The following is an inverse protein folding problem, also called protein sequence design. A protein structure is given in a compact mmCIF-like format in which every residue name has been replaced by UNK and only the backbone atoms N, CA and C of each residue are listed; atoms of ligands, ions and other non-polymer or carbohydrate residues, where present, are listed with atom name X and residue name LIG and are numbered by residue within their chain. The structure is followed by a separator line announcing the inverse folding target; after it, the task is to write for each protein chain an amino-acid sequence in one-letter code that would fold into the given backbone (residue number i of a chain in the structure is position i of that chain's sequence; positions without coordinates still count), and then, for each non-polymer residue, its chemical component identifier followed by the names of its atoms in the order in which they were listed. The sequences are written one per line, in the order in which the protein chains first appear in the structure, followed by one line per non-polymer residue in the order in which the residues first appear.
data_IF_224573257559
#
_entry.id   IF_224573257559
#
_cell.length_a   1.000
_cell.length_b   1.000
_cell.length_c   1.000
_cell.angle_alpha   90.00
_cell.angle_beta   90.00
_cell.angle_gamma   90.00
#
_symmetry.space_group_name_H-M   'P 1'
#
loop_
_entity.id
_entity.type
_entity.pdbx_description
1 polymer ?
#
# COMPACT_ATOMS: atom_id res chain seq x y z
N UNK A 1 -5.72 -18.12 -2.31
CA UNK A 1 -5.29 -19.18 -1.35
C UNK A 1 -4.56 -20.28 -1.61
N UNK A 2 -3.25 -20.28 -1.93
CA UNK A 2 -2.33 -20.90 -2.61
C UNK A 2 -1.46 -22.07 -1.70
N UNK A 3 -1.45 -23.20 -2.08
CA UNK A 3 -0.23 -24.46 -1.39
C UNK A 3 1.05 -22.94 -0.65
N UNK A 4 1.74 -21.88 -1.33
CA UNK A 4 2.92 -21.06 -1.24
C UNK A 4 2.41 -20.09 0.30
N UNK A 5 0.83 -19.66 0.11
CA UNK A 5 0.58 -18.96 1.36
C UNK A 5 0.57 -20.08 2.81
N UNK A 6 0.09 -20.72 2.81
CA UNK A 6 0.33 -22.51 3.68
C UNK A 6 1.75 -22.79 4.11
N UNK A 7 2.64 -22.57 3.47
CA UNK A 7 4.26 -22.47 3.44
C UNK A 7 4.27 -21.75 4.06
N UNK A 8 4.39 -19.94 3.94
CA UNK A 8 4.63 -18.95 4.11
C UNK A 8 3.48 -19.03 5.56
N UNK A 9 2.79 -19.13 6.11
CA UNK A 9 2.23 -18.92 7.18
C UNK A 9 2.78 -20.29 8.17
N UNK A 10 3.14 -21.25 7.59
CA UNK A 10 3.66 -22.77 8.52
C UNK A 10 5.26 -21.81 8.64
N UNK A 11 6.48 -21.31 8.04
CA UNK A 11 7.58 -21.03 8.33
C UNK A 11 7.47 -19.76 9.17
N UNK A 12 6.73 -18.93 9.24
CA UNK A 12 7.04 -17.35 9.56
C UNK A 12 5.53 -16.59 10.47
N UNK A 13 4.33 -17.32 9.77
CA UNK A 13 3.17 -16.94 11.28
C UNK A 13 3.36 -16.38 12.54
N UNK A 14 4.89 -18.07 13.31
CA UNK A 14 4.62 -17.54 14.26
C UNK A 14 5.48 -15.75 14.48
N UNK A 15 6.02 -15.10 13.69
CA UNK A 15 6.09 -13.76 13.66
C UNK A 15 4.84 -12.66 14.32
N UNK A 16 3.72 -13.43 13.53
CA UNK A 16 2.51 -12.30 13.60
C UNK A 16 2.07 -12.51 14.81
N UNK A 17 2.14 -13.91 15.41
CA UNK A 17 1.25 -13.92 16.83
C UNK A 17 2.25 -13.40 17.80
N UNK A 18 3.85 -13.94 17.70
CA UNK A 18 5.05 -13.13 18.95
C UNK A 18 5.33 -11.60 18.61
N UNK A 19 5.26 -11.17 17.58
CA UNK A 19 5.62 -9.52 17.52
C UNK A 19 3.75 -8.90 17.53
N UNK A 20 2.69 -9.14 17.14
CA UNK A 20 1.95 -8.44 16.31
C UNK A 20 0.42 -8.96 17.32
N UNK A 21 0.92 -10.41 18.38
CA UNK A 21 -0.54 -11.04 18.52
C UNK A 21 -1.67 -10.90 18.13
N UNK A 22 -1.32 -11.41 16.93
CA UNK A 22 -2.38 -11.65 15.56
C UNK A 22 -2.16 -12.99 15.49
N UNK A 23 -3.33 -13.44 14.59
CA UNK A 23 -3.08 -15.37 14.01
C UNK A 23 -2.16 -15.63 13.09
N UNK A 24 -1.75 -16.92 12.85
CA UNK A 24 -0.76 -16.99 12.26
C UNK A 24 -1.42 -16.62 10.92
N UNK A 25 -2.07 -17.01 10.35
CA UNK A 25 -2.76 -16.16 8.86
C UNK A 25 -2.19 -14.63 8.52
N UNK A 26 -2.50 -13.90 9.66
CA UNK A 26 -2.38 -12.48 9.47
C UNK A 26 -0.66 -12.02 8.88
N UNK A 27 -0.03 -12.95 8.49
CA UNK A 27 1.08 -13.01 8.22
C UNK A 27 1.03 -12.29 7.12
N UNK A 28 0.92 -13.40 6.41
CA UNK A 28 0.79 -12.99 4.61
C UNK A 28 0.13 -11.91 4.34
N UNK A 29 -1.04 -11.20 5.41
CA UNK A 29 -1.47 -9.81 4.87
C UNK A 29 -0.81 -9.06 5.22
N UNK A 30 0.06 -8.87 6.34
CA UNK A 30 1.45 -8.27 6.43
C UNK A 30 1.93 -8.10 5.66
N UNK A 31 2.96 -8.99 5.19
CA UNK A 31 3.59 -9.04 4.55
C UNK A 31 3.75 -8.57 3.09
N UNK A 32 2.49 -8.80 2.07
CA UNK A 32 2.04 -8.66 1.31
C UNK A 32 1.30 -7.28 1.11
N UNK A 33 0.89 -6.62 2.50
CA UNK A 33 0.28 -5.56 2.57
C UNK A 33 1.67 -4.26 2.73
N UNK A 34 2.53 -4.55 3.09
CA UNK A 34 3.61 -3.82 3.60
C UNK A 34 4.95 -3.83 1.97
N UNK A 35 4.85 -4.90 1.62
CA UNK A 35 5.80 -5.07 0.04
C UNK A 35 4.66 -4.66 -0.95
N UNK A 36 3.62 -5.29 -0.82
CA UNK A 36 2.26 -4.85 -2.46
C UNK A 36 2.09 -3.68 -2.33
N UNK A 37 1.65 -2.94 -1.18
CA UNK A 37 1.61 -1.55 -0.75
C UNK A 37 0.14 -1.44 -0.62
N UNK A 38 -0.90 0.35 -0.83
CA UNK A 38 -2.42 0.00 -0.59
C UNK A 38 -2.77 0.03 -2.31
N UNK A 39 -3.96 -0.85 -2.64
CA UNK A 39 -5.13 -1.27 -1.12
C UNK A 39 -4.87 -2.48 -0.41
N UNK A 40 -3.83 -2.92 -0.83
CA UNK A 40 -3.20 -4.89 -0.57
C UNK A 40 -3.82 -5.20 0.45
N UNK A 41 -3.08 -4.53 1.69
CA UNK A 41 -3.03 -4.62 2.91
C UNK A 41 -4.77 -5.16 3.46
N UNK A 42 -5.40 -3.54 2.72
CA UNK A 42 -6.72 -3.80 3.25
C UNK A 42 -7.75 -4.67 2.91
N UNK A 43 -7.42 -5.36 1.83
CA UNK A 43 -8.29 -6.20 0.85
C UNK A 43 -8.14 -7.72 1.76
N UNK A 44 -6.49 -8.06 1.72
CA UNK A 44 -5.86 -8.92 2.37
C UNK A 44 -6.94 -9.13 3.60
N UNK A 45 -6.59 -8.19 4.70
CA UNK A 45 -7.35 -7.79 5.43
C UNK A 45 -8.79 -8.63 5.74
N UNK A 46 -9.69 -7.54 4.94
CA UNK A 46 -10.80 -8.61 4.39
C UNK A 46 -11.19 -9.56 4.08
N UNK A 47 -9.84 -10.11 3.68
CA UNK A 47 -10.58 -11.41 3.12
C UNK A 47 -10.15 -12.60 4.37
N UNK A 48 -9.39 -12.19 5.17
CA UNK A 48 -8.79 -12.99 6.28
C UNK A 48 -10.32 -12.78 7.53
N UNK A 49 -10.47 -11.80 7.53
CA UNK A 49 -11.54 -11.48 7.94
C UNK A 49 -13.16 -12.24 7.84
N UNK A 50 -13.48 -12.02 6.55
CA UNK A 50 -14.62 -12.96 5.65
C UNK A 50 -14.11 -14.43 5.75
N UNK A 51 -12.98 -14.80 5.76
CA UNK A 51 -12.70 -16.35 6.36
C UNK A 51 -12.68 -16.82 8.06
N UNK A 52 -13.34 -16.11 8.98
CA UNK A 52 -13.14 -16.34 10.10
C UNK A 52 -11.77 -16.46 10.67
N UNK A 53 -10.70 -15.94 9.85
CA UNK A 53 -9.29 -16.32 10.37
C UNK A 53 -8.83 -15.22 11.54
N UNK A 54 -9.22 -14.34 11.51
CA UNK A 54 -9.30 -13.10 12.53
C UNK A 54 -10.88 -12.37 12.84
N UNK A 55 -10.89 -12.15 14.25
CA UNK A 55 -11.87 -10.89 14.52
C UNK A 55 -11.75 -9.60 14.50
N UNK A 56 -13.33 -9.02 14.04
CA UNK A 56 -12.95 -7.68 13.80
C UNK A 56 -12.27 -6.48 14.65
N UNK A 57 -12.08 -6.67 15.93
CA UNK A 57 -10.86 -6.42 16.80
C UNK A 57 -9.34 -6.30 16.09
N UNK A 58 -9.34 -7.83 15.62
CA UNK A 58 -8.41 -8.08 15.06
C UNK A 58 -7.86 -7.51 13.51
N UNK A 59 -8.81 -7.65 12.53
CA UNK A 59 -9.03 -6.67 11.57
C UNK A 59 -8.76 -5.13 11.88
N UNK A 60 -9.31 -4.51 12.56
CA UNK A 60 -9.16 -2.96 12.92
C UNK A 60 -7.92 -2.85 13.07
N UNK A 61 -6.96 -3.87 13.92
CA UNK A 61 -5.71 -3.17 14.24
C UNK A 61 -4.96 -3.68 13.20
N UNK A 62 -5.37 -4.72 12.59
CA UNK A 62 -4.28 -4.71 11.30
C UNK A 62 -4.33 -3.69 10.93
N UNK A 63 -5.51 -2.99 10.22
CA UNK A 63 -5.74 -1.80 9.23
C UNK A 63 -4.92 -0.60 9.81
N UNK A 64 -4.61 -0.59 11.19
CA UNK A 64 -3.43 0.51 11.83
C UNK A 64 -2.73 0.63 11.00
N UNK A 65 -1.84 -0.47 11.18
CA UNK A 65 -0.64 -0.66 11.12
C UNK A 65 -0.13 -1.64 9.29
N UNK A 66 -1.32 -2.27 9.00
CA UNK A 66 -0.85 -3.06 7.54
C UNK A 66 -0.98 -1.61 6.24
N UNK A 67 -0.61 -0.60 6.46
CA UNK A 67 -0.99 0.24 5.25
C UNK A 67 0.84 0.76 4.90
N UNK A 68 1.07 0.43 3.98
CA UNK A 68 2.46 1.25 3.61
C UNK A 68 1.93 1.63 2.12
N UNK A 69 2.88 2.12 1.14
CA UNK A 69 3.44 2.57 -0.52
C UNK A 69 3.98 1.35 -0.41
N UNK A 70 3.77 0.98 -1.90
CA UNK A 70 4.23 -0.23 -1.81
C UNK A 70 5.91 -0.18 -2.55
N UNK A 71 6.28 -1.12 -2.67
CA UNK A 71 8.35 -1.28 -2.84
C UNK A 71 8.51 -0.83 -4.08
N UNK A 72 7.33 -1.29 -5.12
CA UNK A 72 7.97 -0.34 -6.50
C UNK A 72 7.59 0.87 -6.81
N UNK A 73 6.21 1.45 -5.73
CA UNK A 73 5.90 2.81 -5.97
C UNK A 73 7.53 3.76 -5.43
N UNK A 74 7.62 3.08 -4.20
CA UNK A 74 8.36 4.26 -3.54
C UNK A 74 9.89 4.00 -4.57
N UNK A 75 10.46 3.00 -3.89
CA UNK A 75 11.71 2.56 -4.28
C UNK A 75 12.02 2.95 -6.14
N UNK A 76 11.28 2.90 -7.05
CA UNK A 76 10.90 2.51 -8.21
C UNK A 76 10.32 4.25 -9.01
N UNK A 77 9.70 4.55 -8.50
CA UNK A 77 8.68 5.95 -9.09
C UNK A 77 9.40 7.13 -8.16
N UNK A 78 9.04 6.58 -6.74
CA UNK A 78 9.95 7.98 -6.15
C UNK A 78 11.26 7.83 -5.99
N UNK A 79 12.18 6.79 -5.48
CA UNK A 79 13.64 7.33 -5.53
C UNK A 79 14.44 6.93 -6.39
N UNK A 80 13.68 6.13 -7.96
CA UNK A 80 14.80 5.89 -8.98
C UNK A 80 14.47 7.01 -9.72
N UNK A 81 13.04 7.59 -10.06
CA UNK A 81 12.44 8.38 -11.23
C UNK A 81 12.87 9.88 -10.65
N UNK A 82 12.14 10.11 -9.31
CA UNK A 82 12.05 11.32 -8.63
C UNK A 82 13.77 11.74 -8.25
N UNK A 83 13.94 11.32 -6.98
CA UNK A 83 15.15 11.71 -6.46
C UNK A 83 16.90 10.88 -7.19
N UNK A 84 16.27 10.55 -8.52
CA UNK A 84 17.58 9.78 -8.68
C UNK A 84 18.47 8.64 -8.07
N UNK A 85 17.87 7.88 -7.50
CA UNK A 85 18.56 7.18 -6.74
C UNK A 85 17.57 5.62 -5.97
N UNK A 86 18.06 4.61 -6.44
CA UNK A 86 17.21 3.90 -5.88
C UNK A 86 17.96 3.39 -4.20
N UNK A 87 18.86 4.08 -3.88
CA UNK A 87 19.33 4.05 -2.27
C UNK A 87 18.29 5.11 -1.45
N UNK A 88 18.12 5.74 -1.65
CA UNK A 88 17.23 6.94 -1.43
C UNK A 88 15.43 5.98 -1.22
N UNK A 89 15.46 5.37 -2.57
CA UNK A 89 13.74 4.71 -2.26
C UNK A 89 13.78 3.82 -1.58
N UNK A 90 15.04 3.19 -1.39
CA UNK A 90 15.31 2.01 -0.17
C UNK A 90 15.18 2.46 1.29
N UNK A 91 15.40 3.46 1.45
CA UNK A 91 15.51 4.31 2.71
C UNK A 91 13.64 4.54 2.86
N UNK A 92 13.20 5.41 2.25
CA UNK A 92 11.87 5.85 2.00
C UNK A 92 11.32 4.77 2.25
N UNK A 93 11.17 3.72 1.69
CA UNK A 93 10.48 2.31 1.91
C UNK A 93 10.36 1.76 3.06
N UNK A 94 11.91 1.85 3.26
CA UNK A 94 12.28 1.14 5.28
C UNK A 94 11.30 2.18 6.23
N UNK A 95 11.39 3.41 6.12
CA UNK A 95 10.99 4.68 6.72
C UNK A 95 9.49 3.99 7.20
N UNK A 96 9.06 3.74 5.77
CA UNK A 96 7.34 3.75 5.81
C UNK A 96 7.03 2.22 6.36
N UNK A 97 8.02 1.22 5.97
CA UNK A 97 7.82 -0.43 6.34
C UNK A 97 8.13 -0.29 8.26
N UNK A 98 9.14 0.37 8.51
CA UNK A 98 9.59 0.31 9.65
C UNK A 98 8.96 0.93 10.76
N UNK A 99 8.16 2.52 10.11
CA UNK A 99 6.81 3.03 11.18
C UNK A 99 5.57 2.08 11.32
N UNK A 100 4.91 1.07 9.78
CA UNK A 100 3.78 0.45 10.04
C UNK A 100 4.27 -0.83 11.44
N UNK A 101 5.03 -1.35 11.18
CA UNK A 101 5.87 -2.37 12.32
C UNK A 101 6.04 -2.24 13.59
N UNK A 102 6.62 -1.32 14.20
CA UNK A 102 6.31 -0.37 15.03
C UNK A 102 5.02 -0.25 15.85
N UNK A 103 3.90 0.37 14.76
CA UNK A 103 2.75 0.55 15.38
C UNK A 103 2.43 -0.29 16.01
N UNK A 104 2.33 -1.58 15.08
CA UNK A 104 1.76 -2.89 15.26
C UNK A 104 2.34 -3.46 16.39
N UNK A 105 3.20 -3.30 16.26
CA UNK A 105 4.20 -3.90 18.19
C UNK A 105 3.64 -3.21 18.79
N UNK A 106 3.74 -1.82 19.11
CA UNK A 106 2.83 -1.22 20.26
C UNK A 106 0.95 -1.25 20.78
N UNK A 107 0.77 -1.57 19.38
CA UNK A 107 -0.54 -2.07 19.68
C UNK A 107 -0.94 -3.70 19.58
N UNK A 108 -0.09 -4.46 19.94
CA UNK A 108 0.29 -5.30 20.11
C UNK A 108 -0.37 -6.12 21.83
N UNK A 109 0.64 -4.57 22.68
CA UNK A 109 0.65 -4.83 23.99
C UNK A 109 -0.84 -4.41 24.59
N UNK A 110 -1.80 -3.82 23.88
CA UNK A 110 -2.98 -3.89 24.17
C UNK A 110 -3.73 -5.01 24.58
N UNK A 111 -3.70 -5.99 23.77
CA UNK A 111 -4.69 -6.99 23.88
C UNK A 111 -4.25 -8.02 24.83
N UNK A 112 -5.24 -9.08 25.22
CA UNK A 112 -4.68 -10.74 25.77
C UNK A 112 -4.13 -11.16 24.63
N UNK A 113 -2.72 -12.00 25.26
CA UNK A 113 -2.12 -13.09 24.79
C UNK A 113 -2.92 -13.74 23.94
N UNK A 114 -2.92 -13.95 22.71
CA UNK A 114 -3.63 -14.99 21.74
C UNK A 114 -3.17 -16.69 22.22
N UNK A 115 -4.18 -17.30 23.00
CA UNK A 115 -4.06 -19.14 22.87
C UNK A 115 -3.74 -19.16 22.27
N UNK A 116 -3.24 -20.69 22.45
CA UNK A 116 -2.42 -21.70 20.79
C UNK A 116 -3.85 -21.57 20.00
N UNK A 117 -4.81 -21.44 19.08
CA UNK A 117 -5.47 -21.40 17.82
C UNK A 117 -4.71 -22.63 17.13
N UNK A 118 -4.82 -23.52 16.49
CA UNK A 118 -4.47 -24.83 15.53
C UNK A 118 -5.63 -23.65 14.15
N UNK A 119 -4.41 -23.56 13.26
CA UNK A 119 -4.58 -22.40 12.38
C UNK A 119 -4.81 -24.02 11.36
N UNK A 120 -5.87 -23.65 10.54
CA UNK A 120 -6.72 -24.59 9.46
C UNK A 120 -5.81 -24.45 8.26
N UNK A 121 -5.06 -25.45 8.07
CA UNK A 121 -4.42 -25.55 6.71
C UNK A 121 -5.96 -25.05 5.57
N UNK A 122 -5.51 -24.05 4.74
CA UNK A 122 -6.50 -24.00 3.31
C UNK A 122 -6.46 -25.23 2.45
N UNK A 123 -7.36 -25.41 2.09
CA UNK A 123 -7.00 -26.00 0.25
C UNK A 123 -6.27 -26.12 -0.43
N UNK A 124 -5.62 -26.96 -0.99
CA UNK A 124 -4.39 -27.00 -1.65
C UNK A 124 -4.71 -26.33 -3.02
N UNK A 125 -4.72 -25.40 -3.70
CA UNK A 125 -5.06 -24.71 -5.30
C UNK A 125 -3.68 -24.91 -5.82
N UNK A 126 -4.02 -25.37 -7.37
CA UNK A 126 -2.89 -25.45 -7.72
C UNK A 126 -2.42 -24.38 -8.39
N UNK A 127 -1.12 -24.04 -8.89
CA UNK A 127 -0.41 -22.78 -8.74
C UNK A 127 -1.10 -22.39 -10.21
N UNK A 128 -1.76 -22.88 -11.06
CA UNK A 128 -2.82 -22.62 -12.27
C UNK A 128 -4.10 -21.84 -11.70
N UNK A 129 -4.15 -23.07 -10.91
CA UNK A 129 -5.50 -21.97 -10.22
C UNK A 129 -5.79 -20.73 -9.85
N UNK A 130 -4.77 -21.21 -9.34
CA UNK A 130 -4.54 -19.73 -8.26
C UNK A 130 -3.73 -18.46 -9.06
N UNK A 131 -3.01 -18.69 -10.12
CA UNK A 131 -2.72 -17.46 -11.19
C UNK A 131 -4.24 -17.38 -11.74
N UNK A 132 -4.87 -18.26 -12.29
CA UNK A 132 -6.59 -17.85 -12.93
C UNK A 132 -7.22 -17.26 -11.98
N UNK A 133 -7.52 -17.27 -11.20
CA UNK A 133 -8.15 -16.74 -9.67
C UNK A 133 -7.45 -15.32 -9.24
N UNK A 134 -6.07 -15.15 -9.33
CA UNK A 134 -5.76 -13.70 -9.00
C UNK A 134 -5.86 -12.68 -10.10
N UNK A 135 -5.29 -13.30 -11.03
CA UNK A 135 -5.56 -12.46 -11.82
C UNK A 135 -6.58 -11.35 -12.45
N UNK A 136 -8.04 -11.57 -12.68
CA UNK A 136 -8.90 -10.71 -12.98
C UNK A 136 -9.06 -10.00 -11.84
N UNK A 137 -8.79 -10.50 -10.07
CA UNK A 137 -8.63 -9.21 -9.33
C UNK A 137 -7.33 -8.09 -9.31
N UNK A 138 -6.66 -8.87 -9.42
CA UNK A 138 -5.19 -7.62 -10.22
C UNK A 138 -5.28 -6.95 -11.05
N UNK A 139 -6.41 -6.81 -12.41
CA UNK A 139 -6.35 -6.44 -13.10
C UNK A 139 -7.59 -5.37 -12.90
N UNK A 140 -8.47 -5.82 -12.19
CA UNK A 140 -9.65 -4.76 -11.51
C UNK A 140 -9.08 -3.62 -10.25
N UNK A 141 -8.38 -3.88 -9.14
CA UNK A 141 -7.25 -3.30 -8.57
C UNK A 141 -5.92 -2.40 -9.10
N UNK A 142 -6.08 -2.83 -10.85
CA UNK A 142 -4.92 -1.45 -11.10
C UNK A 142 -6.05 -0.44 -11.49
N UNK A 143 -7.07 -1.21 -12.21
CA UNK A 143 -8.31 -0.53 -12.75
C UNK A 143 -9.22 1.05 -12.22
N UNK A 144 -8.99 0.20 -10.90
CA UNK A 144 -9.59 1.33 -9.89
C UNK A 144 -8.65 2.57 -9.26
N UNK A 145 -7.40 1.57 -9.20
CA UNK A 145 -6.14 2.38 -8.75
C UNK A 145 -5.82 3.84 -9.86
N UNK A 146 -5.46 3.35 -10.87
CA UNK A 146 -5.65 4.47 -11.73
C UNK A 146 -6.57 5.40 -12.21
N UNK A 147 -7.63 4.94 -11.94
CA UNK A 147 -9.23 5.68 -11.94
C UNK A 147 -9.30 6.59 -10.89
N UNK A 148 -9.22 6.23 -9.64
CA UNK A 148 -8.94 7.47 -8.19
C UNK A 148 -7.71 8.10 -8.75
N UNK A 149 -6.49 7.84 -9.17
CA UNK A 149 -5.70 8.65 -9.26
C UNK A 149 -5.73 9.77 -10.87
N UNK A 150 -6.28 9.59 -11.61
CA UNK A 150 -7.08 10.24 -12.74
C UNK A 150 -7.72 11.16 -12.40
N UNK A 151 -8.95 10.65 -11.26
CA UNK A 151 -9.96 11.89 -11.10
C UNK A 151 -9.32 12.52 -10.05
N UNK A 152 -8.35 12.23 -9.07
CA UNK A 152 -7.79 13.26 -8.39
C UNK A 152 -6.67 14.19 -8.77
N UNK A 153 -5.86 13.80 -9.88
CA UNK A 153 -5.37 14.88 -10.54
C UNK A 153 -6.08 15.77 -11.43
N UNK A 154 -7.15 15.49 -12.22
CA UNK A 154 -7.97 16.10 -12.76
C UNK A 154 -8.29 17.03 -11.54
N UNK A 155 -9.34 16.96 -10.52
CA UNK A 155 -9.47 17.53 -9.64
C UNK A 155 -8.63 18.52 -8.74
N UNK A 156 -7.03 18.25 -8.52
CA UNK A 156 -6.38 19.33 -8.24
C UNK A 156 -5.91 19.63 -9.41
N UNK A 157 -5.90 19.47 -10.55
CA UNK A 157 -5.10 20.97 -11.53
C UNK A 157 -6.32 21.67 -11.61
N UNK A 158 -7.67 21.24 -11.80
CA UNK A 158 -9.16 22.06 -11.42
C UNK A 158 -9.25 23.38 -10.54
N UNK A 159 -8.48 22.56 -9.14
CA UNK A 159 -9.11 23.91 -8.15
C UNK A 159 -8.02 24.40 -7.79
N UNK A 160 -6.86 24.21 -8.55
CA UNK A 160 -5.60 24.65 -8.57
C UNK A 160 -4.86 24.91 -7.32
N UNK A 161 -5.03 23.46 -6.45
CA UNK A 161 -4.56 23.30 -4.98
C UNK A 161 -2.77 23.34 -5.03
N UNK A 162 -2.85 24.27 -3.92
CA UNK A 162 -1.12 24.90 -3.75
C UNK A 162 -0.60 22.99 -3.73
N UNK A 163 0.81 23.18 -4.18
CA UNK A 163 1.67 22.22 -4.46
C UNK A 163 2.05 21.68 -3.20
N UNK A 164 2.37 22.30 -1.78
CA UNK A 164 2.65 21.54 -0.56
C UNK A 164 1.67 21.10 -0.08
N UNK A 165 0.32 21.31 -0.68
CA UNK A 165 -0.92 20.31 -0.28
C UNK A 165 -1.25 18.91 -0.92
N UNK A 166 -0.51 18.83 -2.47
CA UNK A 166 -1.06 17.85 -2.97
C UNK A 166 -0.33 17.26 -2.77
N UNK A 167 0.62 16.13 -2.21
CA UNK A 167 0.71 14.84 -1.52
C UNK A 167 -0.25 14.72 -0.66
N UNK A 168 -1.45 15.50 0.09
CA UNK A 168 -1.97 14.99 1.17
C UNK A 168 -3.72 14.81 0.23
N UNK A 169 -3.62 15.43 -0.82
CA UNK A 169 -4.73 14.79 -2.01
C UNK A 169 -4.53 13.59 -2.75
N UNK A 170 -3.44 13.72 -3.50
CA UNK A 170 -2.80 13.06 -3.99
C UNK A 170 -1.41 12.59 -4.02
N UNK A 171 -0.93 11.61 -3.64
CA UNK A 171 0.50 11.24 -3.26
C UNK A 171 1.08 10.76 -4.51
N UNK A 172 0.56 10.49 -5.46
CA UNK A 172 1.88 9.86 -6.56
C UNK A 172 2.08 11.09 -7.17
N UNK A 173 1.29 11.84 -7.55
CA UNK A 173 1.85 12.91 -8.56
C UNK A 173 2.01 14.33 -7.30
N UNK A 174 1.74 14.30 -5.98
CA UNK A 174 2.11 15.56 -5.35
C UNK A 174 3.88 15.18 -5.03
N UNK A 175 3.94 13.62 -4.90
CA UNK A 175 5.26 13.86 -4.59
C UNK A 175 6.30 13.34 -5.32
N UNK A 176 6.07 12.83 -6.75
CA UNK A 176 7.10 12.91 -7.94
C UNK A 176 6.99 14.15 -8.77
N UNK A 177 6.32 15.36 -8.04
CA UNK A 177 6.17 16.96 -9.00
C UNK A 177 7.12 17.89 -7.64
N UNK A 178 6.60 17.24 -6.65
CA UNK A 178 6.52 18.50 -5.78
C UNK A 178 8.47 18.86 -4.89
N UNK A 179 8.79 19.49 -5.01
CA UNK A 179 10.32 19.95 -4.52
C UNK A 179 9.99 19.51 -2.58
N UNK A 180 10.08 18.42 -1.81
CA UNK A 180 10.40 18.23 -0.73
C UNK A 180 11.75 17.31 0.04
N UNK A 181 11.75 17.61 1.08
CA UNK A 181 12.88 17.22 1.90
C UNK A 181 12.98 15.58 1.77
N UNK A 182 13.73 14.72 2.24
CA UNK A 182 13.62 12.94 2.63
C UNK A 182 12.50 13.12 3.31
N UNK A 183 12.68 13.51 4.50
CA UNK A 183 11.48 13.20 5.88
C UNK A 183 10.44 13.39 5.58
N UNK A 184 10.37 14.37 4.86
CA UNK A 184 8.78 15.15 4.67
C UNK A 184 8.30 14.02 3.11
N UNK A 185 9.08 13.84 2.50
CA UNK A 185 8.59 12.62 1.47
C UNK A 185 8.12 11.48 2.21
N UNK A 186 8.67 11.29 2.98
CA UNK A 186 8.72 9.91 3.82
C UNK A 186 7.46 10.24 4.69
N UNK A 187 6.96 11.05 5.46
CA UNK A 187 5.85 11.31 6.26
C UNK A 187 4.60 11.36 5.47
N UNK A 188 4.71 11.99 3.80
CA UNK A 188 3.56 12.07 2.76
C UNK A 188 3.11 10.56 2.54
N UNK A 189 4.39 9.94 2.18
CA UNK A 189 4.20 8.37 1.67
C UNK A 189 3.67 7.44 2.74
N UNK A 190 4.19 8.13 3.96
CA UNK A 190 3.21 7.05 5.11
C UNK A 190 1.85 7.37 5.17
N UNK A 191 1.63 8.54 4.54
CA UNK A 191 0.01 9.08 5.21
C UNK A 191 -0.77 8.49 4.12
N UNK A 192 -0.29 8.58 2.40
CA UNK A 192 -0.60 8.39 1.93
C UNK A 192 -1.86 8.74 0.89
N UNK A 193 -2.08 10.03 1.57
CA UNK A 193 -2.80 10.48 0.66
C UNK A 193 -5.00 10.38 0.91
N UNK A 194 -5.52 11.55 0.56
CA UNK A 194 -6.73 11.19 0.47
C UNK A 194 -7.30 10.41 -0.59
N UNK A 195 -6.83 10.08 -1.47
CA UNK A 195 -7.18 9.28 -2.86
C UNK A 195 -7.07 7.95 -2.62
N UNK A 196 -6.04 7.57 -1.32
CA UNK A 196 -5.71 6.41 -1.19
C UNK A 196 -6.65 6.08 -0.47
N UNK A 197 -6.50 7.06 0.74
CA UNK A 197 -7.93 6.57 1.92
C UNK A 197 -9.34 6.32 1.12
N UNK A 198 -9.83 6.97 0.53
CA UNK A 198 -11.16 6.74 -0.45
C UNK A 198 -11.20 4.92 -0.81
N UNK A 199 -9.78 4.76 -1.68
CA UNK A 199 -9.35 3.29 -2.11
C UNK A 199 -9.90 2.21 -0.84
N UNK A 200 -9.32 2.73 0.29
CA UNK A 200 -9.67 1.82 1.44
C UNK A 200 -10.64 1.98 1.65
N UNK A 201 -11.87 2.64 2.09
CA UNK A 201 -12.52 2.57 2.30
C UNK A 201 -13.63 2.19 1.20
N UNK A 202 -13.73 2.31 -0.21
CA UNK A 202 -14.39 1.87 -1.11
C UNK A 202 -14.35 0.11 -0.87
N UNK A 203 -12.80 -0.44 -0.59
CA UNK A 203 -12.35 -1.93 -0.36
C UNK A 203 -13.37 -2.35 1.03
N UNK A 204 -13.38 -1.29 2.12
CA UNK A 204 -13.54 -2.31 3.55
C UNK A 204 -15.54 -2.09 3.40
N UNK A 205 -15.83 -3.82 3.01
CA UNK A 205 -17.16 -3.79 2.99
C UNK A 205 -17.76 -4.32 4.32
N UNK A 206 -17.03 -5.14 4.99
CA UNK A 206 -17.58 -6.31 6.05
C UNK A 206 -16.87 -6.11 7.26
N UNK A 207 -15.87 -5.46 7.96
CA UNK A 207 -16.01 -4.58 8.76
C UNK A 207 -15.62 -3.56 8.80
N UNK A 208 -16.76 -2.81 10.50
CA UNK A 208 -16.74 -1.64 9.98
C UNK A 208 -15.79 -0.67 10.80
N UNK A 209 -14.56 -0.07 10.48
CA UNK A 209 -13.51 1.02 11.20
C UNK A 209 -13.91 2.16 10.87
N UNK A 210 -13.97 3.02 12.30
CA UNK A 210 -14.13 4.32 12.30
C UNK A 210 -12.95 5.12 11.20
N UNK A 211 -13.44 5.82 10.50
CA UNK A 211 -12.63 6.36 9.51
C UNK A 211 -11.62 7.64 10.71
N UNK A 212 -12.17 8.25 11.51
CA UNK A 212 -11.44 8.87 12.61
C UNK A 212 -10.24 8.17 13.42
N UNK A 213 -10.12 6.66 13.41
CA UNK A 213 -9.37 5.64 14.04
C UNK A 213 -8.39 5.69 13.08
N UNK A 214 -8.52 5.25 11.61
CA UNK A 214 -7.98 5.06 10.80
C UNK A 214 -6.81 6.53 10.33
N UNK A 215 -7.65 7.72 10.06
CA UNK A 215 -6.99 8.79 10.28
C UNK A 215 -5.57 9.14 11.28
N UNK A 216 -6.23 8.85 12.25
CA UNK A 216 -5.17 9.06 13.62
C UNK A 216 -3.81 8.15 13.61
N UNK A 217 -4.10 6.68 12.97
CA UNK A 217 -2.69 6.18 12.82
C UNK A 217 -2.39 6.22 11.17
N UNK A 218 -2.70 6.82 10.68
CA UNK A 218 -2.24 7.56 9.25
C UNK A 218 -0.95 9.17 9.62
N UNK A 219 -1.67 9.59 10.36
CA UNK A 219 -1.03 10.50 11.01
C UNK A 219 0.41 9.92 12.03
N UNK A 220 -0.22 9.83 12.86
CA UNK A 220 1.06 8.90 13.54
C UNK A 220 2.22 7.92 12.80
N UNK A 221 1.69 7.48 12.00
CA UNK A 221 2.49 6.89 10.70
C UNK A 221 3.76 7.86 9.91
N UNK A 222 2.99 8.64 9.84
CA UNK A 222 3.39 9.90 8.93
C UNK A 222 4.54 10.57 9.67
N UNK A 223 4.08 10.89 11.34
CA UNK A 223 5.04 11.64 11.95
C UNK A 223 6.50 10.63 12.02
N UNK A 224 6.29 9.43 12.37
CA UNK A 224 7.13 8.09 12.70
C UNK A 224 8.39 8.17 11.57
N UNK A 225 7.58 7.92 10.22
CA UNK A 225 8.02 7.70 9.09
C UNK A 225 8.90 9.18 8.88
N UNK A 226 8.67 10.30 9.25
CA UNK A 226 9.70 11.07 9.23
C UNK A 226 10.75 11.38 10.02
N UNK A 227 10.42 10.68 11.22
CA UNK A 227 11.52 10.58 12.47
C UNK A 227 12.58 9.48 12.17
N UNK A 228 11.89 8.32 11.75
CA UNK A 228 12.76 7.56 11.08
C UNK A 228 13.87 7.84 10.00
N UNK A 229 12.96 8.01 8.93
CA UNK A 229 13.54 8.95 7.67
C UNK A 229 15.25 9.38 8.29
N UNK A 230 14.89 10.75 8.98
CA UNK A 230 16.05 11.06 10.00
C UNK A 230 17.16 10.82 10.37
N UNK A 231 16.59 9.43 11.29
CA UNK A 231 17.33 8.63 12.01
C UNK A 231 18.66 7.78 11.04
N UNK A 232 17.94 7.36 9.48
CA UNK A 232 18.07 6.54 8.41
C UNK A 232 19.34 7.68 7.97
N UNK A 233 18.84 8.98 7.75
CA UNK A 233 20.50 9.60 6.90
C UNK A 233 21.30 9.81 7.78
N UNK A 234 20.71 10.23 9.04
CA UNK A 234 22.19 10.38 10.37
C UNK A 234 23.27 8.99 10.28
N UNK A 235 22.50 8.04 10.54
CA UNK A 235 23.23 6.94 10.00
C UNK A 235 23.83 6.63 9.02
N UNK A 236 23.23 7.16 7.57
CA UNK A 236 23.55 6.87 6.25
C UNK A 236 23.62 7.86 5.70
N UNK A 237 24.18 9.14 5.87
CA UNK A 237 24.85 10.08 4.92
C UNK A 237 24.78 9.77 3.89
N UNK A 238 23.39 10.53 3.05
CA UNK A 238 23.86 10.64 1.53
C UNK A 238 24.47 11.86 0.85
N UNK A 239 25.15 12.23 -0.07
CA UNK A 239 25.66 13.37 -0.25
C UNK A 239 24.54 14.20 -1.38
N UNK A 240 24.03 14.84 -0.64
CA UNK A 240 23.02 15.88 -1.31
C UNK A 240 23.31 16.60 -2.94
N UNK A 241 24.79 16.93 -2.74
CA UNK A 241 25.59 17.09 -3.65
C UNK A 241 24.98 16.29 -5.78
N UNK A 242 24.67 15.25 -5.23
CA UNK A 242 23.67 15.07 -6.49
C UNK A 242 22.23 15.08 -6.62
N UNK A 243 21.70 15.77 -6.03
CA UNK A 243 20.23 16.92 -6.19
C UNK A 243 20.48 18.20 -7.11
N UNK A 244 21.55 18.95 -7.08
CA UNK A 244 21.83 20.18 -7.43
C UNK A 244 21.95 20.13 -8.94
N UNK A 245 21.79 18.66 -9.75
CA UNK A 245 22.47 18.49 -11.52
C UNK A 245 20.79 17.97 -11.57
N UNK A 246 19.93 17.87 -10.76
CA UNK A 246 18.58 17.25 -10.97
C UNK A 246 17.86 18.09 -11.72
N UNK A 247 18.02 19.42 -11.80
CA UNK A 247 17.12 20.60 -12.28
C UNK A 247 17.04 19.97 -13.77
N UNK A 248 17.27 19.20 -14.83
CA UNK A 248 16.64 18.57 -15.77
C UNK A 248 15.41 17.69 -15.22
N UNK A 249 13.71 18.36 -15.55
CA UNK A 249 12.98 17.18 -15.21
C UNK A 249 13.14 15.99 -16.37
N UNK A 250 13.50 15.06 -15.50
CA UNK A 250 13.02 13.79 -16.77
C UNK A 250 11.72 13.85 -17.65
N UNK A 251 11.93 14.40 -18.32
CA UNK A 251 10.43 14.78 -19.28
C UNK A 251 10.47 12.81 -19.86
N UNK A 252 9.51 12.84 -19.49
CA UNK A 252 8.45 11.66 -19.62
C UNK A 252 8.40 12.12 -21.22
N UNK A 253 9.34 11.40 -22.05
CA UNK A 253 9.07 11.49 -23.18
C UNK A 253 7.51 11.31 -23.76
N UNK A 254 7.38 12.48 -24.47
CA UNK A 254 6.02 12.53 -24.47
C UNK A 254 4.82 11.50 -24.69
N UNK A 255 4.19 11.15 -23.96
CA UNK A 255 3.18 10.23 -23.32
C UNK A 255 2.46 10.15 -24.70
N UNK A 256 2.36 8.85 -25.37
CA UNK A 256 1.61 8.76 -26.79
C UNK A 256 0.34 8.77 -26.41
N UNK A 257 -0.26 9.92 -26.33
CA UNK A 257 -1.95 9.72 -25.93
C UNK A 257 -2.42 8.94 -26.65
N UNK A 258 -2.61 8.92 -27.61
CA UNK A 258 -2.75 7.42 -28.80
C UNK A 258 -3.22 6.60 -27.87
N UNK A 259 -1.60 5.94 -27.75
CA UNK A 259 -1.34 4.76 -26.82
C UNK A 259 -2.05 4.46 -25.49
N UNK A 260 -1.83 5.69 -24.55
CA UNK A 260 -2.50 5.92 -23.44
C UNK A 260 -4.12 5.74 -23.78
N UNK A 261 -5.13 6.24 -24.89
CA UNK A 261 -6.47 6.27 -24.82
C UNK A 261 -6.11 4.62 -25.40
N UNK A 262 -5.60 4.05 -26.32
CA UNK A 262 -6.05 2.57 -26.81
C UNK A 262 -5.86 1.69 -25.10
N UNK A 263 -4.75 1.91 -24.34
CA UNK A 263 -4.69 1.09 -23.61
C UNK A 263 -5.93 1.24 -22.15
N UNK A 264 -6.34 2.27 -21.97
CA UNK A 264 -8.02 2.77 -21.49
C UNK A 264 -9.08 2.44 -21.83
N UNK A 265 -8.72 2.32 -23.48
CA UNK A 265 -10.27 1.42 -24.23
C UNK A 265 -10.11 0.35 -23.90
N UNK A 266 -9.40 -0.49 -24.01
CA UNK A 266 -8.67 -2.00 -24.17
C UNK A 266 -9.09 -2.61 -22.66
N UNK A 267 -8.90 -1.91 -21.61
CA UNK A 267 -8.66 -2.35 -20.26
C UNK A 267 -10.62 -1.68 -19.92
N UNK A 268 -11.26 -0.84 -20.64
CA UNK A 268 -12.77 -0.30 -20.26
C UNK A 268 -13.68 -1.94 -20.80
N UNK A 269 -12.81 -2.08 -22.61
CA UNK A 269 -13.61 -3.43 -23.10
C UNK A 269 -13.32 -4.64 -22.64
N UNK A 270 -11.98 -4.70 -21.76
CA UNK A 270 -11.77 -6.03 -20.88
C UNK A 270 -13.00 -6.12 -19.47
N UNK A 271 -13.18 -4.98 -19.27
CA UNK A 271 -14.54 -5.26 -17.71
C UNK A 271 -15.89 -5.17 -18.31
N UNK A 272 -16.05 -4.77 -19.61
CA UNK A 272 -17.01 -5.28 -19.96
C UNK A 272 -17.35 -6.26 -19.98
N UNK A 273 -16.60 -6.62 -21.25
CA UNK A 273 -16.63 -8.42 -21.43
C UNK A 273 -16.22 -9.37 -19.95
N UNK A 274 -15.99 -8.88 -19.21
CA UNK A 274 -16.13 -9.71 -17.97
C UNK A 274 -17.04 -9.48 -16.49
N UNK A 275 -18.10 -8.85 -17.57
CA UNK A 275 -19.65 -7.95 -16.82
C UNK A 275 -20.63 -8.91 -17.48
N UNK A 276 -20.57 -9.07 -18.64
CA UNK A 276 -21.05 -9.43 -19.66
C UNK A 276 -21.39 -10.86 -19.58
N UNK A 277 -20.01 -11.69 -19.26
CA UNK A 277 -20.08 -13.20 -19.31
C UNK A 277 -20.55 -13.89 -17.49
N UNK A 278 -20.62 -12.27 -16.50
CA UNK A 278 -20.95 -12.50 -15.06
C UNK A 278 -22.48 -13.16 -15.50
N UNK A 279 -23.38 -12.07 -16.77
CA UNK A 279 -24.73 -12.57 -16.35
C UNK A 279 -25.09 -13.45 -17.34
N UNK A 280 -24.19 -14.48 -17.29
CA UNK A 280 -25.03 -15.87 -18.46
C UNK A 280 -24.54 -17.12 -17.26
N UNK A 281 -23.82 -16.76 -16.10
CA UNK A 281 -24.00 -17.72 -15.64
C UNK A 281 -24.95 -17.50 -13.81
#
# INVERSE_FOLDING_TARGET
KSSANNILIKLFGNFSRVFFNLPKAAFSAILFGLVGGYPTGALLSEELFEAGEIDSNQAKRLMCFNFCGGCGFIITAVGTVTFNSTRLGVMLFLSNALSSILIGFILSFKEKRLEKSEYSLFSFTSLGDALTLATPKAAQSVIVITAYIVLFSALSSTVKIPEPLLPIIEITNGVCNGDFSLPLTAAFLSFGGICIHLQILGVLRKFKMSYFEFLLFRLISSVLSYFIMKLLLYFFPVDLSVFANASTPVRLSSVNVTLSVLLVAGCFVSVLDLNSRRKVV
#
